data_IF_707927552889
#
_entry.id   IF_707927552889
#
_cell.length_a   1.000
_cell.length_b   1.000
_cell.length_c   1.000
_cell.angle_alpha   90.00
_cell.angle_beta   90.00
_cell.angle_gamma   90.00
#
_symmetry.space_group_name_H-M   'P 1'
#
loop_
_entity.id
_entity.type
_entity.pdbx_description
1 polymer ?
#
# COMPACT_ATOMS: atom_id res chain seq x y z
N UNK A 1 -12.56 -36.39 -14.52
CA UNK A 1 -11.85 -35.70 -15.24
C UNK A 1 -11.04 -35.19 -14.26
N UNK A 2 -9.73 -35.08 -14.78
CA UNK A 2 -8.99 -34.59 -13.31
C UNK A 2 -9.38 -32.79 -13.32
N UNK A 3 -8.80 -32.21 -12.15
CA UNK A 3 -9.13 -30.97 -11.86
C UNK A 3 -7.86 -30.01 -11.88
N UNK A 4 -7.58 -29.29 -12.95
CA UNK A 4 -6.37 -29.04 -12.93
C UNK A 4 -6.12 -27.02 -12.35
N UNK A 5 -7.32 -26.67 -12.23
CA UNK A 5 -7.55 -24.99 -11.36
C UNK A 5 -8.76 -25.03 -10.50
N UNK A 6 -8.52 -24.77 -9.38
CA UNK A 6 -9.37 -24.70 -8.23
C UNK A 6 -9.60 -23.22 -7.91
N UNK A 7 -10.96 -22.59 -8.15
CA UNK A 7 -11.18 -21.08 -7.49
C UNK A 7 -11.76 -21.05 -5.87
N UNK A 8 -11.51 -20.82 -5.22
CA UNK A 8 -11.77 -20.87 -3.75
C UNK A 8 -11.94 -19.53 -3.23
N UNK A 9 -12.69 -19.16 -2.77
CA UNK A 9 -13.81 -17.96 -1.96
C UNK A 9 -13.59 -18.39 -0.53
N UNK A 10 -12.66 -16.86 -0.12
CA UNK A 10 -12.48 -17.03 1.33
C UNK A 10 -13.41 -16.78 2.01
N UNK A 11 -14.24 -16.97 3.09
CA UNK A 11 -15.00 -16.50 4.05
C UNK A 11 -14.24 -17.12 5.48
N UNK A 12 -14.91 -16.44 6.57
CA UNK A 12 -14.31 -16.65 7.89
C UNK A 12 -14.54 -17.54 8.34
N UNK A 13 -15.48 -18.75 8.21
CA UNK A 13 -15.64 -20.23 8.41
C UNK A 13 -16.27 -21.04 7.58
N UNK A 14 -16.47 -20.41 6.56
CA UNK A 14 -17.03 -21.21 5.42
C UNK A 14 -15.69 -21.01 3.88
N UNK A 15 -15.78 -22.24 3.21
CA UNK A 15 -15.30 -21.59 2.02
C UNK A 15 -15.81 -22.54 0.75
N UNK A 16 -16.10 -21.88 -0.22
CA UNK A 16 -16.32 -22.31 -1.22
C UNK A 16 -15.43 -22.38 -2.28
N UNK A 17 -15.01 -23.61 -2.74
CA UNK A 17 -14.38 -24.97 -3.82
C UNK A 17 -14.97 -24.76 -5.19
N UNK A 18 -14.20 -24.42 -6.28
CA UNK A 18 -14.95 -24.90 -7.59
C UNK A 18 -13.85 -25.47 -8.03
N UNK A 19 -13.81 -26.32 -8.76
CA UNK A 19 -12.36 -27.15 -9.09
C UNK A 19 -13.01 -27.18 -10.99
N UNK A 20 -12.00 -26.57 -11.76
CA UNK A 20 -12.12 -27.06 -13.23
C UNK A 20 -11.38 -27.58 -13.65
N UNK A 21 -11.71 -28.22 -14.91
CA UNK A 21 -10.49 -28.79 -15.76
C UNK A 21 -10.19 -27.76 -16.70
N UNK A 22 -9.05 -28.63 -17.61
CA UNK A 22 -8.08 -27.61 -18.41
C UNK A 22 -8.91 -26.97 -19.31
N UNK A 23 -10.29 -27.42 -20.05
CA UNK A 23 -10.94 -26.78 -20.96
C UNK A 23 -12.22 -25.50 -19.74
N UNK A 24 -11.51 -25.10 -18.80
CA UNK A 24 -12.80 -24.66 -18.08
C UNK A 24 -13.87 -25.27 -17.31
N UNK A 25 -13.98 -26.56 -18.05
CA UNK A 25 -15.50 -26.80 -17.57
C UNK A 25 -15.38 -27.62 -16.39
N UNK A 26 -16.67 -27.26 -15.01
CA UNK A 26 -16.83 -27.45 -13.47
C UNK A 26 -16.66 -29.31 -13.55
N UNK A 27 -15.71 -29.58 -12.75
CA UNK A 27 -15.80 -30.97 -12.33
C UNK A 27 -16.28 -31.01 -11.01
N UNK A 28 -15.91 -30.66 -9.99
CA UNK A 28 -16.49 -30.44 -8.64
C UNK A 28 -16.82 -29.23 -7.95
N UNK A 29 -17.86 -28.83 -7.04
CA UNK A 29 -18.12 -27.52 -6.54
C UNK A 29 -18.20 -28.18 -5.11
N UNK A 30 -17.64 -27.66 -4.23
CA UNK A 30 -18.10 -28.09 -2.55
C UNK A 30 -17.87 -26.86 -1.92
N UNK A 31 -18.76 -26.62 -0.78
CA UNK A 31 -18.90 -25.90 0.72
C UNK A 31 -17.89 -26.62 1.79
N UNK A 32 -16.86 -25.94 2.40
CA UNK A 32 -15.83 -26.83 3.23
C UNK A 32 -16.00 -26.07 4.24
N UNK A 33 -15.92 -26.39 5.83
CA UNK A 33 -15.18 -25.88 6.79
C UNK A 33 -13.77 -25.22 6.72
N UNK A 34 -13.98 -24.47 7.93
CA UNK A 34 -12.81 -23.92 7.82
C UNK A 34 -11.13 -24.83 8.48
N UNK A 35 -12.27 -25.67 9.40
CA UNK A 35 -11.09 -26.82 10.16
C UNK A 35 -11.03 -28.08 9.28
N UNK A 36 -11.87 -27.97 8.27
CA UNK A 36 -11.51 -29.45 7.42
C UNK A 36 -10.72 -28.77 6.43
N UNK A 37 -10.55 -27.72 5.48
CA UNK A 37 -10.04 -27.33 4.96
C UNK A 37 -8.57 -27.74 4.17
N UNK A 38 -7.70 -27.60 5.04
CA UNK A 38 -6.32 -28.42 4.72
C UNK A 38 -6.62 -29.94 4.84
N UNK A 39 -6.88 -30.76 5.58
CA UNK A 39 -7.51 -32.06 5.20
C UNK A 39 -8.08 -32.24 3.81
N UNK A 40 -8.78 -31.52 3.83
CA UNK A 40 -9.53 -31.78 2.04
C UNK A 40 -8.46 -31.34 1.02
N UNK A 41 -7.87 -29.94 1.12
CA UNK A 41 -6.60 -29.91 -0.14
C UNK A 41 -5.49 -30.81 0.16
N UNK A 42 -5.19 -31.69 1.25
CA UNK A 42 -3.97 -32.41 1.28
C UNK A 42 -4.79 -34.08 0.55
N UNK A 43 -5.79 -33.92 0.20
CA UNK A 43 -6.33 -35.39 -0.64
C UNK A 43 -6.77 -34.89 -2.10
N UNK A 44 -6.55 -33.43 -2.62
CA UNK A 44 -6.64 -33.24 -4.22
C UNK A 44 -5.36 -33.07 -4.59
N UNK A 45 -5.55 -34.05 -5.77
CA UNK A 45 -4.26 -33.74 -6.46
C UNK A 45 -3.43 -32.30 -6.73
N UNK A 46 -2.09 -32.23 -6.68
CA UNK A 46 -1.48 -30.95 -6.93
C UNK A 46 -2.00 -30.32 -8.29
N UNK A 47 -2.50 -29.39 -7.78
CA UNK A 47 -3.35 -28.35 -8.57
C UNK A 47 -2.79 -26.74 -8.30
N UNK A 48 -3.81 -25.97 -9.46
CA UNK A 48 -2.84 -24.07 -9.29
C UNK A 48 -4.59 -24.03 -8.63
N UNK A 49 -4.33 -23.38 -7.50
CA UNK A 49 -4.96 -23.07 -6.32
C UNK A 49 -5.09 -20.98 -6.59
N UNK A 50 -6.19 -21.14 -7.01
CA UNK A 50 -6.31 -19.28 -6.75
C UNK A 50 -7.36 -18.46 -6.30
N UNK A 51 -7.43 -17.63 -5.43
CA UNK A 51 -8.38 -16.99 -4.81
C UNK A 51 -7.88 -15.33 -4.88
N UNK A 52 -9.42 -14.65 -4.23
CA UNK A 52 -8.95 -13.10 -4.54
C UNK A 52 -7.93 -12.98 -3.57
N UNK A 53 -7.51 -11.82 -3.78
CA UNK A 53 -5.73 -11.12 -2.94
C UNK A 53 -6.86 -10.24 -1.23
N UNK A 54 -7.74 -11.03 -0.31
CA UNK A 54 -8.16 -10.78 0.69
C UNK A 54 -8.14 -10.69 2.06
N UNK A 55 -8.67 -10.50 3.10
CA UNK A 55 -8.18 -10.85 4.11
C UNK A 55 -7.94 -12.45 4.91
N UNK A 56 -6.83 -12.92 4.75
CA UNK A 56 -6.59 -14.66 4.90
C UNK A 56 -5.75 -14.99 4.12
N UNK A 57 -5.95 -14.19 2.98
CA UNK A 57 -5.25 -15.43 1.87
C UNK A 57 -3.99 -15.20 1.81
N UNK A 58 -3.14 -14.80 1.93
CA UNK A 58 -1.54 -14.91 2.04
C UNK A 58 -1.25 -16.10 3.15
N UNK A 59 -2.14 -16.27 4.21
CA UNK A 59 -1.89 -17.45 5.29
C UNK A 59 -2.30 -18.81 4.69
N UNK A 60 -3.65 -18.97 3.97
CA UNK A 60 -4.36 -19.87 3.24
C UNK A 60 -3.37 -20.26 2.01
N UNK A 61 -2.55 -19.17 1.38
CA UNK A 61 -1.82 -19.35 0.47
C UNK A 61 -0.51 -20.33 0.58
N UNK A 62 -0.05 -20.38 2.13
CA UNK A 62 1.31 -20.56 2.13
C UNK A 62 0.84 -22.55 3.08
N UNK A 63 -0.36 -22.49 3.69
CA UNK A 63 -0.78 -23.82 3.92
C UNK A 63 -1.29 -24.68 2.98
N UNK A 64 -2.15 -23.88 1.75
CA UNK A 64 -2.11 -24.69 0.40
C UNK A 64 -0.66 -25.53 0.23
N UNK A 65 0.61 -24.45 -0.05
CA UNK A 65 1.59 -24.31 -0.82
C UNK A 65 2.60 -25.46 0.24
N UNK A 66 2.36 -25.40 1.27
CA UNK A 66 2.48 -27.25 2.22
C UNK A 66 2.33 -28.71 1.91
N UNK A 67 0.83 -28.42 1.32
CA UNK A 67 0.47 -29.49 0.95
C UNK A 67 0.49 -29.98 -0.53
N UNK A 68 1.13 -29.05 -1.39
CA UNK A 68 1.82 -29.16 -2.75
C UNK A 68 0.61 -28.45 -3.83
N UNK A 69 0.27 -27.88 -3.10
CA UNK A 69 -0.61 -26.85 -4.70
C UNK A 69 0.18 -25.66 -4.80
N UNK A 70 0.29 -25.26 -6.29
CA UNK A 70 0.53 -23.98 -6.65
C UNK A 70 -0.62 -23.01 -6.56
N UNK A 71 -0.11 -21.80 -5.49
CA UNK A 71 -1.19 -20.98 -5.52
C UNK A 71 -0.92 -19.52 -6.15
N UNK A 72 -2.08 -19.35 -6.65
CA UNK A 72 -2.06 -17.43 -7.04
C UNK A 72 -2.72 -16.58 -6.34
N UNK A 73 -3.16 -15.45 -6.37
CA UNK A 73 -3.67 -14.46 -5.72
C UNK A 73 -4.15 -13.53 -6.77
N UNK A 74 -5.15 -12.95 -7.11
CA UNK A 74 -5.99 -12.06 -7.90
C UNK A 74 -6.53 -10.84 -7.47
N UNK A 75 -6.54 -9.50 -7.90
CA UNK A 75 -6.64 -8.43 -6.72
C UNK A 75 -8.12 -8.62 -7.36
N UNK A 76 -9.37 -8.32 -6.52
CA UNK A 76 -10.53 -7.96 -6.42
C UNK A 76 -10.96 -7.29 -8.02
N UNK A 77 -10.35 -6.27 -8.27
CA UNK A 77 -10.65 -5.64 -9.04
C UNK A 77 -10.96 -6.24 -10.54
N UNK A 78 -10.16 -7.21 -10.81
CA UNK A 78 -9.86 -8.36 -12.05
C UNK A 78 -10.92 -9.22 -11.86
N UNK A 79 -10.90 -10.10 -10.86
CA UNK A 79 -12.00 -11.02 -10.73
C UNK A 79 -13.72 -10.43 -10.99
N UNK A 80 -14.11 -9.21 -10.61
CA UNK A 80 -15.38 -8.30 -10.71
C UNK A 80 -15.92 -8.74 -12.14
N UNK A 81 -15.15 -8.15 -12.95
CA UNK A 81 -15.87 -8.22 -14.10
C UNK A 81 -16.22 -9.62 -15.03
N UNK A 82 -15.88 -10.57 -13.93
CA UNK A 82 -16.30 -11.84 -14.81
C UNK A 82 -17.25 -12.58 -13.69
N UNK A 83 -17.44 -11.93 -12.83
CA UNK A 83 -19.14 -12.25 -12.03
C UNK A 83 -20.04 -12.10 -12.85
N UNK A 84 -20.85 -13.56 -13.07
CA UNK A 84 -22.07 -13.89 -13.77
C UNK A 84 -23.65 -13.53 -12.58
N UNK A 85 -23.99 -12.40 -13.27
CA UNK A 85 -25.70 -12.54 -12.47
C UNK A 85 -25.68 -11.80 -10.69
N UNK A 86 -26.21 -12.37 -10.26
CA UNK A 86 -26.31 -12.11 -8.51
C UNK A 86 -25.35 -12.86 -7.70
N UNK A 87 -25.00 -12.30 -6.73
CA UNK A 87 -23.96 -12.12 -5.73
C UNK A 87 -23.90 -14.12 -5.36
N UNK A 88 -23.80 -14.97 -5.43
CA UNK A 88 -23.77 -15.89 -4.81
C UNK A 88 -22.05 -16.75 -4.02
N UNK A 89 -21.30 -17.05 -3.48
CA UNK A 89 -20.06 -17.91 -2.66
C UNK A 89 -19.79 -18.51 -4.14
N UNK A 90 -20.57 -19.51 -4.88
CA UNK A 90 -20.18 -20.32 -5.69
C UNK A 90 -19.86 -20.01 -7.10
N UNK A 91 -20.61 -18.88 -7.29
CA UNK A 91 -20.48 -17.74 -8.34
C UNK A 91 -19.28 -17.24 -8.32
N UNK A 92 -18.74 -16.50 -7.26
CA UNK A 92 -17.48 -16.08 -6.67
C UNK A 92 -16.34 -17.20 -7.05
N UNK A 93 -16.30 -18.10 -5.94
CA UNK A 93 -15.26 -19.31 -6.42
C UNK A 93 -15.37 -19.34 -8.36
N UNK A 94 -16.72 -19.95 -8.42
CA UNK A 94 -16.41 -19.91 -9.90
C UNK A 94 -15.44 -19.01 -11.03
N UNK A 95 -16.21 -17.94 -10.85
CA UNK A 95 -15.25 -16.58 -11.11
C UNK A 95 -13.95 -16.64 -10.43
N UNK A 96 -13.66 -16.72 -9.87
CA UNK A 96 -11.98 -17.03 -9.64
C UNK A 96 -11.22 -17.83 -10.52
N UNK A 97 -11.71 -19.27 -10.61
CA UNK A 97 -11.45 -19.79 -11.61
C UNK A 97 -11.29 -19.86 -12.99
N UNK A 98 -12.91 -19.06 -13.13
CA UNK A 98 -12.26 -18.53 -15.08
C UNK A 98 -11.66 -17.52 -15.01
N UNK A 99 -11.50 -16.53 -13.98
CA UNK A 99 -10.28 -15.03 -14.19
C UNK A 99 -9.06 -16.10 -14.34
N UNK A 100 -8.81 -17.03 -14.06
CA UNK A 100 -7.21 -17.55 -13.78
C UNK A 100 -7.10 -17.93 -15.38
N UNK A 101 -7.67 -18.60 -15.65
CA UNK A 101 -7.77 -18.91 -16.69
C UNK A 101 -7.56 -17.75 -18.10
N UNK A 102 -7.99 -16.41 -18.26
CA UNK A 102 -7.26 -16.00 -18.96
C UNK A 102 -5.66 -15.71 -19.27
N UNK A 103 -5.59 -15.60 -20.18
CA UNK A 103 -3.67 -15.15 -20.57
C UNK A 103 -3.13 -14.24 -20.17
N UNK A 104 -3.99 -12.94 -20.39
CA UNK A 104 -3.37 -11.34 -19.49
C UNK A 104 -4.14 -11.30 -17.60
N UNK A 105 -4.31 -12.42 -17.50
CA UNK A 105 -4.54 -12.63 -16.02
C UNK A 105 -3.11 -11.89 -15.05
N UNK A 106 -3.42 -10.71 -14.04
CA UNK A 106 -2.70 -10.81 -13.32
C UNK A 106 -2.79 -10.86 -11.45
N UNK A 107 -1.60 -11.67 -12.00
CA UNK A 107 -1.72 -12.41 -10.59
C UNK A 107 -0.71 -12.10 -9.37
N UNK A 108 -0.97 -11.76 -8.15
CA UNK A 108 0.17 -11.30 -7.01
C UNK A 108 0.33 -12.71 -6.24
N UNK A 109 1.93 -12.20 -6.19
CA UNK A 109 2.14 -13.29 -5.17
C UNK A 109 1.51 -13.54 -3.73
N UNK A 110 1.86 -14.91 -3.14
CA UNK A 110 1.69 -14.19 -1.92
C UNK A 110 2.66 -14.39 -0.98
N UNK A 111 2.53 -13.30 0.15
CA UNK A 111 3.52 -12.86 0.80
C UNK A 111 4.17 -13.70 2.16
N UNK A 112 5.48 -13.98 2.13
CA UNK A 112 5.73 -14.59 3.34
C UNK A 112 5.39 -13.38 4.66
N UNK A 113 5.72 -14.40 5.64
CA UNK A 113 5.27 -14.19 7.30
C UNK A 113 6.05 -12.33 7.36
N UNK A 114 7.16 -12.38 7.10
CA UNK A 114 8.05 -11.42 7.55
C UNK A 114 7.42 -10.00 6.56
N UNK A 115 7.47 -9.78 4.97
CA UNK A 115 6.70 -9.07 4.49
C UNK A 115 5.46 -9.01 4.66
N UNK A 116 4.57 -9.83 5.51
CA UNK A 116 3.37 -9.20 6.15
C UNK A 116 3.28 -8.18 7.69
N UNK A 117 4.29 -8.81 8.49
CA UNK A 117 4.73 -7.88 9.63
C UNK A 117 5.25 -6.81 9.13
N UNK A 118 6.53 -6.40 8.08
CA UNK A 118 6.32 -4.98 7.82
C UNK A 118 5.69 -4.25 7.23
N UNK A 119 4.23 -5.23 6.41
CA UNK A 119 3.05 -4.43 5.83
C UNK A 119 2.34 -3.59 7.25
N UNK A 120 1.88 -4.95 8.22
CA UNK A 120 1.33 -4.62 9.73
C UNK A 120 1.59 -3.31 10.12
N UNK A 121 3.29 -3.36 10.40
CA UNK A 121 4.06 -2.01 11.14
C UNK A 121 3.78 -0.96 10.56
N UNK A 122 3.75 -0.90 9.03
CA UNK A 122 3.28 0.52 8.05
C UNK A 122 1.37 0.99 8.17
N UNK A 123 0.67 -0.32 8.41
CA UNK A 123 -0.57 0.36 8.46
C UNK A 123 -0.80 0.54 9.89
N UNK A 124 -0.30 0.03 10.97
CA UNK A 124 -0.12 0.65 12.57
C UNK A 124 0.60 2.17 11.95
N UNK A 125 1.35 2.28 11.94
CA UNK A 125 1.99 4.25 11.81
C UNK A 125 1.07 4.67 11.06
N UNK A 126 0.51 4.30 9.80
CA UNK A 126 -0.33 5.20 9.37
C UNK A 126 -1.87 5.44 9.86
N UNK A 127 -2.35 4.26 11.17
CA UNK A 127 -3.56 4.68 11.67
C UNK A 127 -3.11 5.84 12.46
N UNK A 128 -2.05 5.72 13.27
CA UNK A 128 -1.21 6.53 14.36
C UNK A 128 -1.36 8.13 13.59
N UNK A 129 -0.77 7.91 12.91
CA UNK A 129 -0.45 9.38 11.65
C UNK A 129 -2.15 9.88 12.12
N UNK A 130 -2.91 9.32 11.40
CA UNK A 130 -4.34 9.34 10.94
C UNK A 130 -5.03 10.13 12.22
N UNK A 131 -4.57 9.63 13.32
CA UNK A 131 -4.99 9.43 14.77
C UNK A 131 -4.36 11.05 15.75
N UNK A 132 -3.06 11.42 15.30
CA UNK A 132 -2.41 12.63 15.69
C UNK A 132 -3.13 13.51 15.24
N UNK A 133 -3.60 13.90 13.89
CA UNK A 133 -3.72 14.63 13.03
C UNK A 133 -5.27 15.02 13.42
N UNK A 134 -6.04 13.90 13.84
CA UNK A 134 -7.63 14.08 14.06
C UNK A 134 -7.37 14.97 15.35
N UNK A 135 -6.25 14.35 16.66
CA UNK A 135 -6.62 15.08 17.77
C UNK A 135 -5.87 16.24 17.63
N UNK A 136 -5.07 16.69 16.65
CA UNK A 136 -4.19 17.81 16.77
C UNK A 136 -5.68 19.08 16.62
N UNK A 137 -6.30 18.39 15.09
CA UNK A 137 -7.53 19.33 14.70
C UNK A 137 -8.54 19.56 15.70
N UNK A 138 -8.96 18.32 16.48
CA UNK A 138 -10.30 18.14 17.37
C UNK A 138 -9.76 19.73 18.66
N UNK A 139 -8.55 19.21 19.19
CA UNK A 139 -7.63 20.05 20.30
C UNK A 139 -7.81 21.21 19.50
N UNK A 140 -7.57 21.95 18.70
CA UNK A 140 -7.38 23.08 18.09
C UNK A 140 -8.71 24.21 17.99
N UNK A 141 -9.86 23.14 17.29
CA UNK A 141 -10.81 23.73 17.31
C UNK A 141 -11.94 24.01 18.97
N UNK A 142 -11.71 22.90 19.75
CA UNK A 142 -11.82 23.49 21.28
C UNK A 142 -11.27 23.93 21.76
N UNK A 143 -10.33 24.49 21.85
CA UNK A 143 -8.84 25.93 21.84
C UNK A 143 -9.86 26.59 21.74
N UNK A 144 -9.94 27.25 20.38
CA UNK A 144 -10.67 27.91 19.87
C UNK A 144 -12.14 28.46 20.28
N UNK A 145 -12.73 28.41 20.92
CA UNK A 145 -13.91 28.16 21.74
C UNK A 145 -13.63 28.99 22.91
N UNK A 146 -12.08 28.87 23.38
CA UNK A 146 -11.57 29.89 24.16
C UNK A 146 -10.61 31.14 24.02
N UNK A 147 -10.50 31.21 22.70
CA UNK A 147 -9.43 32.16 21.88
C UNK A 147 -8.76 31.95 21.93
N UNK A 148 -8.30 30.98 21.83
CA UNK A 148 -6.97 30.32 22.05
C UNK A 148 -6.87 29.60 20.41
N UNK A 149 -5.38 30.14 20.13
CA UNK A 149 -5.01 29.77 18.52
C UNK A 149 -3.61 29.10 18.59
N UNK A 150 -3.62 28.58 18.13
CA UNK A 150 -2.26 27.42 17.87
C UNK A 150 -1.78 27.17 16.56
N UNK A 151 -1.03 27.79 16.19
CA UNK A 151 -0.21 27.86 15.13
C UNK A 151 -0.39 26.69 13.52
N UNK A 152 -0.39 26.56 12.57
CA UNK A 152 -0.92 25.42 11.85
C UNK A 152 0.12 24.10 11.33
N UNK A 153 1.04 23.96 12.33
CA UNK A 153 2.41 22.92 12.42
C UNK A 153 2.27 21.93 13.29
N UNK A 154 2.03 20.70 13.65
CA UNK A 154 1.73 19.57 14.70
C UNK A 154 2.78 20.23 15.39
N UNK A 155 4.39 20.71 14.98
CA UNK A 155 5.42 20.67 16.02
C UNK A 155 5.03 22.28 16.60
N UNK A 156 4.06 23.27 15.72
CA UNK A 156 3.79 24.42 16.85
C UNK A 156 2.87 23.49 17.70
N UNK A 157 2.18 22.91 17.43
CA UNK A 157 1.28 21.88 18.54
C UNK A 157 1.79 21.73 19.73
N UNK A 158 2.89 20.70 19.22
CA UNK A 158 3.69 20.02 20.11
C UNK A 158 4.69 20.90 21.26
N UNK A 159 4.92 21.81 20.76
CA UNK A 159 5.16 22.84 21.70
C UNK A 159 4.52 23.71 22.61
N UNK A 160 3.06 24.53 22.20
CA UNK A 160 2.98 25.45 22.70
C UNK A 160 1.26 24.59 23.66
N UNK A 161 1.05 23.47 23.00
CA UNK A 161 -0.55 22.96 24.08
C UNK A 161 -0.07 22.85 25.45
N UNK A 162 1.32 22.40 25.96
CA UNK A 162 1.75 21.76 27.46
C UNK A 162 1.99 23.57 28.15
N UNK A 163 2.57 24.76 27.48
CA UNK A 163 2.49 26.26 27.98
C UNK A 163 0.78 26.29 28.13
N UNK A 164 0.17 26.22 26.97
CA UNK A 164 -1.48 26.76 27.60
C UNK A 164 -1.69 26.24 28.69
N UNK A 165 -1.54 24.80 29.06
CA UNK A 165 -2.40 23.87 30.11
C UNK A 165 -1.68 24.38 31.08
N UNK A 166 -0.47 24.65 31.13
CA UNK A 166 0.04 25.46 32.61
C UNK A 166 0.08 27.21 32.79
N UNK A 167 -0.48 27.81 31.75
CA UNK A 167 -0.79 29.02 31.90
C UNK A 167 -1.74 29.50 32.64
N UNK A 168 -2.49 29.94 33.97
CA UNK A 168 -3.21 29.92 34.74
C UNK A 168 -4.23 31.30 34.12
N UNK A 169 -3.19 32.38 33.67
CA UNK A 169 -4.17 33.21 33.31
C UNK A 169 -5.07 33.46 32.03
N UNK A 170 -5.38 32.25 31.59
CA UNK A 170 -6.06 31.75 30.35
C UNK A 170 -7.42 31.67 30.67
N UNK A 171 -8.82 31.86 30.02
CA UNK A 171 -9.94 31.25 30.16
C UNK A 171 -10.07 30.07 30.15
N UNK A 172 -9.16 29.04 30.60
CA UNK A 172 -9.58 27.40 30.52
C UNK A 172 -10.27 27.19 31.67
N UNK A 173 -11.62 27.00 32.06
CA UNK A 173 -12.28 26.25 33.43
C UNK A 173 -11.23 24.87 33.60
N UNK A 174 -11.50 24.94 35.47
CA UNK A 174 -11.14 23.54 35.79
C UNK A 174 -11.25 22.23 34.90
N UNK A 175 -12.81 22.05 34.62
CA UNK A 175 -13.14 21.08 33.65
C UNK A 175 -12.56 21.34 32.42
N UNK A 176 -12.56 22.17 32.06
CA UNK A 176 -11.48 22.39 30.51
C UNK A 176 -9.87 21.73 30.77
N UNK A 177 -9.48 22.11 31.77
CA UNK A 177 -7.81 21.86 32.00
C UNK A 177 -8.05 20.20 32.01
N UNK A 178 -8.70 19.99 32.85
CA UNK A 178 -8.82 18.03 33.28
C UNK A 178 -8.83 17.64 31.86
N UNK A 179 -10.02 17.91 30.45
CA UNK A 179 -10.27 17.35 29.62
C UNK A 179 -8.88 17.31 28.34
N UNK A 180 -8.20 18.61 28.31
CA UNK A 180 -7.46 19.04 27.81
C UNK A 180 -5.95 18.78 28.38
N UNK A 181 -5.57 17.82 29.80
CA UNK A 181 -4.73 17.47 30.02
C UNK A 181 -5.06 15.88 29.81
N UNK A 182 -5.97 15.18 29.58
CA UNK A 182 -6.54 13.94 29.14
C UNK A 182 -6.26 14.14 27.45
N UNK A 183 -6.43 14.87 26.80
CA UNK A 183 -6.01 14.72 25.38
C UNK A 183 -4.28 14.86 25.23
N UNK A 184 -3.40 15.49 26.15
CA UNK A 184 -2.32 15.50 25.79
C UNK A 184 -1.68 14.76 26.18
N UNK A 185 -2.09 13.65 27.31
CA UNK A 185 -1.31 12.52 27.62
C UNK A 185 -1.76 11.58 26.13
N UNK A 186 -3.08 11.59 25.80
CA UNK A 186 -3.18 10.55 24.51
C UNK A 186 -2.39 10.71 23.33
N UNK A 187 -2.70 12.08 22.82
CA UNK A 187 -0.96 13.02 22.10
C UNK A 187 0.31 12.37 22.23
N UNK A 188 0.81 12.57 23.59
CA UNK A 188 2.12 11.93 23.74
C UNK A 188 2.08 10.31 23.73
N UNK A 189 1.06 9.41 23.83
CA UNK A 189 1.35 8.14 23.88
C UNK A 189 1.00 7.68 22.20
N UNK A 190 0.21 8.38 21.78
CA UNK A 190 0.70 8.32 20.24
C UNK A 190 2.33 8.78 19.15
N UNK A 191 2.36 10.14 19.78
CA UNK A 191 3.64 10.31 19.29
C UNK A 191 4.84 9.51 20.18
N UNK A 192 4.75 9.18 20.90
CA UNK A 192 5.96 7.71 21.83
C UNK A 192 5.46 6.91 20.66
N UNK A 193 4.76 6.04 19.98
CA UNK A 193 3.98 4.91 19.37
C UNK A 193 4.46 5.04 18.43
N UNK A 194 4.14 6.22 17.44
CA UNK A 194 4.69 6.55 16.26
C UNK A 194 6.07 6.58 15.93
N UNK A 195 7.42 7.31 17.10
CA UNK A 195 8.89 7.06 17.10
C UNK A 195 9.13 5.41 17.33
N UNK A 196 8.34 4.51 17.84
CA UNK A 196 8.23 2.81 18.11
C UNK A 196 8.00 2.83 16.77
N UNK A 197 7.03 2.94 16.34
CA UNK A 197 7.30 2.34 14.59
C UNK A 197 8.55 2.89 13.73
N UNK A 198 8.58 4.29 13.49
CA UNK A 198 9.90 4.74 12.65
C UNK A 198 11.05 3.68 13.10
N UNK A 199 11.80 3.65 14.55
CA UNK A 199 12.64 3.22 15.13
C UNK A 199 12.33 1.49 14.47
N UNK A 200 11.31 0.81 14.63
CA UNK A 200 11.55 -0.78 13.65
C UNK A 200 11.78 -0.54 12.14
N UNK A 201 11.09 0.55 11.72
CA UNK A 201 11.16 0.66 10.06
C UNK A 201 12.40 1.19 10.11
N UNK A 202 13.31 1.30 10.88
CA UNK A 202 14.95 2.31 10.35
C UNK A 202 15.35 0.94 10.54
N UNK A 203 15.09 -0.64 11.31
CA UNK A 203 15.75 -1.57 12.00
C UNK A 203 15.30 -2.47 10.95
N UNK A 204 14.04 -2.83 10.29
CA UNK A 204 13.88 -3.59 9.40
C UNK A 204 14.68 -3.08 7.81
N UNK A 205 14.70 -1.70 7.22
CA UNK A 205 15.25 -1.25 6.62
C UNK A 205 16.93 -1.73 6.61
N UNK A 206 17.77 -1.87 8.01
CA UNK A 206 19.18 -1.96 7.91
C UNK A 206 19.41 -3.59 7.77
N UNK A 207 18.48 -4.41 8.17
CA UNK A 207 18.76 -5.95 8.18
C UNK A 207 18.55 -6.60 6.18
N UNK A 208 17.05 -5.47 5.24
CA UNK A 208 16.76 -5.70 3.94
C UNK A 208 17.49 -5.30 2.91
N UNK A 209 18.01 -6.10 2.30
CA UNK A 209 18.68 -5.57 1.19
C UNK A 209 18.41 -4.90 0.01
N UNK A 210 16.96 -5.54 -0.08
CA UNK A 210 15.75 -4.40 -0.95
C UNK A 210 15.98 -2.97 -0.56
N UNK A 211 15.65 -2.86 0.88
CA UNK A 211 15.23 -1.50 1.26
C UNK A 211 16.81 -1.10 0.89
N UNK A 212 18.07 -1.32 1.48
CA UNK A 212 19.14 -0.66 1.44
C UNK A 212 19.44 -0.27 0.04
N UNK A 213 19.33 -1.39 -1.23
CA UNK A 213 19.47 -1.03 -2.58
C UNK A 213 18.19 0.26 -3.13
N UNK A 214 17.32 0.09 -2.66
CA UNK A 214 16.79 1.28 -3.27
C UNK A 214 16.58 2.29 -2.72
N UNK A 215 16.94 2.69 -1.59
CA UNK A 215 17.05 4.12 -0.70
C UNK A 215 18.51 4.69 -1.23
N UNK A 216 19.12 4.24 -1.77
CA UNK A 216 19.98 4.88 -2.59
C UNK A 216 19.79 6.13 -3.88
N UNK A 217 18.23 5.94 -4.34
CA UNK A 217 17.56 6.55 -4.94
C UNK A 217 17.36 7.87 -4.38
N UNK A 218 17.45 9.24 -4.39
CA UNK A 218 17.32 10.00 -4.26
C UNK A 218 15.65 10.20 -4.08
N UNK A 219 15.13 10.79 -2.63
CA UNK A 219 13.65 11.18 -2.07
C UNK A 219 13.33 9.61 -2.03
N UNK A 220 14.22 8.47 -1.39
CA UNK A 220 13.46 7.32 -0.82
C UNK A 220 14.20 7.07 0.25
N UNK A 221 13.52 7.48 1.27
CA UNK A 221 13.96 6.97 2.95
C UNK A 221 13.19 5.46 3.36
N UNK A 222 13.98 5.50 4.35
CA UNK A 222 13.24 4.36 5.26
C UNK A 222 12.06 3.86 5.08
N UNK A 223 10.79 4.40 5.54
CA UNK A 223 9.26 4.36 5.44
C UNK A 223 9.18 4.08 4.09
N UNK A 224 9.96 4.77 3.07
CA UNK A 224 9.25 4.34 1.18
C UNK A 224 10.11 3.30 0.99
N UNK A 225 11.10 2.80 1.45
CA UNK A 225 11.90 1.52 0.99
C UNK A 225 11.53 0.09 1.59
N UNK A 226 10.76 0.15 2.93
CA UNK A 226 10.18 -0.98 3.82
C UNK A 226 8.81 -0.70 3.38
N UNK A 227 8.07 0.17 2.93
CA UNK A 227 6.70 0.34 2.37
C UNK A 227 6.70 -0.40 0.64
N UNK A 228 7.84 -0.14 0.16
CA UNK A 228 8.04 -0.80 -1.06
C UNK A 228 7.95 -2.32 -1.07
N UNK A 229 8.92 -2.41 -0.56
CA UNK A 229 9.23 -4.41 -0.27
C UNK A 229 7.70 -4.77 0.45
N UNK A 230 7.16 -4.44 1.68
CA UNK A 230 6.20 -4.84 2.31
C UNK A 230 5.03 -4.65 1.19
N UNK A 231 4.91 -4.30 0.11
CA UNK A 231 3.85 -4.08 -0.97
C UNK A 231 3.88 -5.43 -1.95
N UNK A 232 5.79 -5.27 -2.39
CA UNK A 232 5.65 -6.20 -4.04
C UNK A 232 6.51 -6.61 -3.74
N UNK A 233 7.72 -6.92 -2.42
CA UNK A 233 9.17 -7.73 -2.42
C UNK A 233 9.65 -6.94 -3.29
N UNK A 234 10.66 -8.01 -3.82
CA UNK A 234 11.35 -7.60 -5.05
C UNK A 234 10.98 -7.04 -6.54
N UNK A 235 9.54 -6.73 -6.26
CA UNK A 235 9.01 -6.09 -7.61
C UNK A 235 8.93 -6.86 -8.65
N UNK A 236 9.46 -8.17 -8.68
CA UNK A 236 9.36 -9.29 -9.93
C UNK A 236 8.25 -9.64 -10.65
N UNK A 237 7.12 -9.31 -9.70
CA UNK A 237 5.55 -9.29 -10.51
C UNK A 237 5.29 -8.27 -11.56
N UNK A 238 6.04 -7.23 -11.58
CA UNK A 238 5.86 -6.51 -12.46
C UNK A 238 6.88 -6.73 -13.96
N UNK A 239 6.26 -6.61 -14.89
CA UNK A 239 7.00 -6.50 -16.09
C UNK A 239 8.25 -5.20 -16.60
N UNK A 240 7.81 -4.14 -16.10
CA UNK A 240 8.48 -2.85 -16.21
C UNK A 240 8.53 -2.60 -14.59
N UNK A 241 8.72 -1.09 -14.49
CA UNK A 241 8.63 0.40 -14.13
C UNK A 241 7.41 1.05 -14.12
N UNK A 242 7.26 1.06 -15.74
CA UNK A 242 6.22 1.61 -16.06
C UNK A 242 4.66 1.13 -16.02
N UNK A 243 4.70 -0.40 -15.83
CA UNK A 243 3.33 -1.00 -14.65
C UNK A 243 3.55 -0.57 -13.87
N UNK A 244 4.43 -0.82 -12.83
CA UNK A 244 4.78 -0.69 -11.87
C UNK A 244 4.25 1.02 -11.27
N UNK A 245 4.68 1.70 -12.18
CA UNK A 245 3.90 2.94 -11.39
C UNK A 245 2.57 3.40 -12.19
N UNK A 246 1.66 2.66 -12.89
CA UNK A 246 0.58 2.81 -13.17
C UNK A 246 -0.48 2.17 -12.23
N UNK A 247 0.29 0.75 -11.49
CA UNK A 247 0.19 0.15 -10.22
C UNK A 247 -0.26 1.48 -9.14
N UNK A 248 0.70 1.87 -8.89
CA UNK A 248 0.87 2.65 -7.85
C UNK A 248 -0.34 4.13 -7.98
N UNK A 249 -0.96 4.21 -9.56
CA UNK A 249 -1.97 5.22 -9.45
C UNK A 249 -0.95 6.54 -10.01
N UNK A 250 -0.03 6.55 -10.53
CA UNK A 250 1.15 7.83 -11.10
C UNK A 250 0.68 7.82 -12.34
N UNK A 251 -0.16 7.28 -12.94
CA UNK A 251 -0.21 7.49 -14.26
C UNK A 251 -1.07 8.54 -14.66
N UNK A 252 -1.26 8.91 -15.62
CA UNK A 252 -2.65 9.85 -16.72
C UNK A 252 -3.60 8.67 -16.28
N UNK A 253 -5.18 9.36 -16.62
CA UNK A 253 -6.05 8.59 -17.04
C UNK A 253 -5.96 8.98 -18.27
N UNK A 254 -6.81 8.50 -19.20
CA UNK A 254 -6.50 8.47 -20.46
C UNK A 254 -8.17 8.26 -21.32
N UNK A 255 -8.73 9.33 -21.75
CA UNK A 255 -10.36 9.29 -22.78
C UNK A 255 -9.63 9.78 -23.71
N UNK A 256 -9.31 8.48 -24.57
CA UNK A 256 -8.81 8.42 -26.29
C UNK A 256 -10.09 8.05 -27.14
N UNK A 257 -10.37 9.07 -28.04
CA UNK A 257 -11.35 7.94 -29.08
C UNK A 257 -11.45 8.66 -30.34
N UNK A 258 -11.46 8.06 -31.68
CA UNK A 258 -11.68 8.88 -32.95
C UNK A 258 -10.00 9.62 -33.17
N UNK A 259 -8.82 8.70 -32.63
CA UNK A 259 -7.50 9.34 -32.71
C UNK A 259 -7.12 10.14 -32.28
N UNK A 260 -8.00 11.28 -31.33
CA UNK A 260 -7.65 12.28 -30.07
C UNK A 260 -6.84 12.09 -28.53
N UNK A 261 -5.97 12.04 -28.10
CA UNK A 261 -5.48 12.00 -26.96
C UNK A 261 -6.09 12.31 -25.73
N UNK A 262 -6.67 12.32 -24.85
CA UNK A 262 -7.25 13.26 -23.88
C UNK A 262 -6.61 12.80 -22.79
N UNK A 263 -5.59 13.09 -22.20
CA UNK A 263 -5.14 12.65 -21.02
C UNK A 263 -5.54 13.76 -19.88
N UNK A 264 -5.76 13.06 -18.81
CA UNK A 264 -6.41 13.90 -17.31
C UNK A 264 -5.39 13.74 -16.27
N UNK A 265 -5.46 14.19 -15.01
CA UNK A 265 -5.04 14.14 -13.87
C UNK A 265 -4.54 12.30 -13.59
N UNK A 266 -3.81 11.98 -12.55
CA UNK A 266 -3.14 11.09 -12.18
C UNK A 266 -4.55 9.71 -11.46
N UNK A 267 -4.25 8.74 -11.94
CA UNK A 267 -5.51 7.36 -12.21
C UNK A 267 -5.89 7.55 -10.68
N UNK A 268 -5.13 7.50 -9.72
CA UNK A 268 -5.21 7.09 -8.22
C UNK A 268 -5.80 5.86 -7.43
N UNK A 269 -5.96 4.82 -9.12
CA UNK A 269 -5.78 3.60 -8.64
C UNK A 269 -4.19 2.84 -8.12
N UNK A 270 -5.37 2.01 -7.45
CA UNK A 270 -3.78 1.01 -6.95
C UNK A 270 -3.69 1.57 -5.36
N UNK A 271 -2.39 1.01 -5.14
CA UNK A 271 -1.72 1.97 -4.31
C UNK A 271 -1.69 3.26 -3.23
N UNK A 272 -3.12 3.38 -3.02
CA UNK A 272 -2.43 4.89 -2.61
C UNK A 272 -1.48 5.26 -1.53
N UNK A 273 -0.77 4.61 -0.37
CA UNK A 273 -0.17 4.67 0.22
C UNK A 273 1.31 4.90 -0.60
N UNK A 274 1.68 3.96 -1.13
CA UNK A 274 3.15 4.23 -1.76
C UNK A 274 2.81 5.10 -2.79
N UNK A 275 2.02 5.54 -3.16
CA UNK A 275 1.86 7.17 -4.23
C UNK A 275 2.16 8.20 -3.46
N UNK A 276 1.09 8.20 -2.02
CA UNK A 276 1.45 9.37 -1.05
C UNK A 276 3.50 9.16 -0.72
N UNK A 277 3.70 8.44 -0.32
CA UNK A 277 5.12 8.12 -0.31
C UNK A 277 6.11 8.78 -1.53
N UNK A 278 5.61 8.19 -2.41
CA UNK A 278 6.22 8.93 -3.60
C UNK A 278 6.68 10.10 -4.11
N UNK A 279 4.87 10.79 -3.61
CA UNK A 279 4.80 11.74 -3.80
C UNK A 279 5.90 12.69 -2.82
N UNK A 280 5.54 12.28 -1.67
CA UNK A 280 6.72 12.91 -0.15
C UNK A 280 7.90 12.72 -0.95
N UNK A 281 8.92 11.88 -1.09
CA UNK A 281 10.12 11.58 -1.88
C UNK A 281 9.96 12.51 -2.86
N UNK A 282 9.26 12.72 -3.58
CA UNK A 282 9.18 13.88 -5.16
C UNK A 282 9.49 15.29 -4.46
N UNK A 283 8.61 15.65 -3.49
CA UNK A 283 8.76 16.75 -3.00
C UNK A 283 10.01 17.48 -2.13
N UNK A 284 10.71 16.39 -1.87
CA UNK A 284 12.26 16.43 -0.68
C UNK A 284 12.91 16.77 -2.45
N UNK A 285 13.01 15.77 -3.23
CA UNK A 285 13.62 15.94 -4.20
C UNK A 285 13.55 17.41 -5.18
N UNK A 286 12.48 17.67 -5.01
CA UNK A 286 12.41 19.02 -5.63
C UNK A 286 12.76 20.55 -5.01
N UNK A 287 12.47 20.22 -4.23
CA UNK A 287 13.34 21.68 -2.71
C UNK A 287 14.31 21.65 -2.68
N UNK A 288 15.18 20.03 -3.01
CA UNK A 288 16.75 20.10 -3.14
C UNK A 288 17.40 20.18 -4.31
N UNK A 289 16.61 20.82 -5.28
CA UNK A 289 17.13 20.21 -6.98
C UNK A 289 18.24 21.13 -7.26
N UNK A 290 17.70 22.36 -6.54
CA UNK A 290 18.12 23.69 -7.02
C UNK A 290 19.57 23.83 -6.89
N UNK A 291 20.84 24.19 -8.36
CA UNK A 291 21.90 23.95 -8.25
C UNK A 291 22.79 22.58 -8.51
N UNK A 292 21.56 21.61 -8.50
CA UNK A 292 22.10 20.24 -8.81
C UNK A 292 22.24 19.91 -10.14
N UNK A 293 23.60 19.57 -10.55
CA UNK A 293 23.80 18.98 -12.00
C UNK A 293 23.63 17.76 -12.47
N UNK A 294 23.16 16.80 -11.42
CA UNK A 294 22.82 15.77 -12.11
C UNK A 294 21.30 15.41 -13.00
N UNK A 295 21.58 14.44 -13.50
CA UNK A 295 20.69 14.58 -15.00
C UNK A 295 18.47 14.11 -14.33
N UNK A 296 18.83 13.88 -13.20
CA UNK A 296 17.34 13.88 -12.36
C UNK A 296 17.06 15.35 -11.63
N UNK A 297 17.96 16.28 -11.03
CA UNK A 297 17.48 17.26 -10.52
C UNK A 297 17.88 18.10 -11.77
N UNK A 298 18.30 18.65 -12.44
CA UNK A 298 18.14 19.22 -13.75
C UNK A 298 16.91 19.35 -14.40
N UNK A 299 16.23 17.82 -14.51
CA UNK A 299 14.86 17.64 -15.30
C UNK A 299 13.87 18.13 -14.13
N UNK A 300 13.97 17.65 -12.93
CA UNK A 300 12.68 17.99 -11.97
C UNK A 300 12.75 19.62 -11.97
N UNK A 301 14.22 20.44 -11.80
CA UNK A 301 14.10 22.03 -11.45
C UNK A 301 13.02 22.57 -12.96
N UNK A 302 13.83 22.30 -14.38
CA UNK A 302 13.27 22.98 -15.70
C UNK A 302 11.51 22.28 -15.80
N UNK A 303 11.50 20.99 -15.00
CA UNK A 303 9.81 20.64 -15.11
C UNK A 303 8.70 21.79 -14.54
N UNK A 304 9.51 21.96 -12.99
CA UNK A 304 8.68 23.10 -12.30
C UNK A 304 8.50 24.09 -12.01
N UNK A 305 9.66 25.31 -13.13
CA UNK A 305 9.43 25.89 -14.05
C UNK A 305 8.55 26.19 -15.02
N UNK A 306 8.34 25.16 -15.73
CA UNK A 306 7.95 24.73 -16.68
C UNK A 306 6.31 24.95 -16.65
N UNK A 307 5.72 23.92 -15.65
CA UNK A 307 3.86 23.21 -15.62
C UNK A 307 4.36 23.72 -14.18
N UNK A 308 5.03 23.71 -13.07
CA UNK A 308 4.73 24.44 -11.74
C UNK A 308 4.71 23.05 -10.54
N UNK A 309 5.31 23.36 -9.79
CA UNK A 309 5.47 22.24 -8.32
C UNK A 309 4.91 21.47 -8.25
N UNK A 310 3.21 21.39 -8.24
CA UNK A 310 2.76 20.66 -7.68
C UNK A 310 2.35 19.23 -9.12
N UNK A 311 2.36 20.01 -10.17
CA UNK A 311 2.88 19.35 -11.34
C UNK A 311 4.05 18.30 -11.83
N UNK A 312 5.27 18.70 -11.44
CA UNK A 312 6.45 18.37 -11.52
C UNK A 312 6.66 17.65 -10.38
N UNK A 313 5.98 17.57 -9.01
CA UNK A 313 6.05 16.54 -7.96
C UNK A 313 5.83 15.10 -8.58
N UNK A 314 4.35 15.09 -9.23
CA UNK A 314 3.86 13.99 -9.94
C UNK A 314 4.62 13.36 -10.72
N UNK A 315 5.16 14.41 -11.60
CA UNK A 315 5.90 13.87 -12.68
C UNK A 315 7.33 12.62 -12.37
N UNK A 316 7.90 13.48 -11.04
CA UNK A 316 8.81 12.96 -10.06
C UNK A 316 8.40 11.95 -9.50
N UNK A 317 7.44 11.76 -9.11
CA UNK A 317 6.96 10.81 -7.72
C UNK A 317 7.08 9.61 -9.28
N UNK A 318 6.24 9.35 -10.20
CA UNK A 318 5.94 8.79 -11.27
C UNK A 318 7.30 8.55 -11.71
N UNK A 319 8.62 8.74 -11.58
CA UNK A 319 9.91 8.39 -12.21
C UNK A 319 10.71 7.86 -10.65
N UNK A 320 10.44 8.23 -9.99
CA UNK A 320 11.12 7.50 -8.83
C UNK A 320 10.38 6.42 -8.46
N UNK A 321 9.42 5.97 -8.80
CA UNK A 321 8.40 4.69 -8.62
C UNK A 321 9.33 3.57 -9.71
N UNK A 322 9.46 4.53 -10.78
CA UNK A 322 10.40 3.65 -11.79
C UNK A 322 11.39 3.25 -11.55
N UNK A 323 12.32 4.24 -10.97
CA UNK A 323 13.56 3.95 -10.97
C UNK A 323 13.72 2.74 -9.62
N UNK A 324 12.77 3.34 -8.45
CA UNK A 324 12.91 2.16 -7.31
C UNK A 324 12.60 0.54 -7.89
N UNK A 325 11.57 0.86 -8.59
CA UNK A 325 11.30 -0.96 -8.98
C UNK A 325 12.61 -1.28 -9.92
N UNK A 326 13.25 -0.43 -11.27
CA UNK A 326 14.11 -0.96 -11.37
C UNK A 326 15.38 -1.20 -10.34
N UNK A 327 15.37 -0.86 -9.58
CA UNK A 327 17.02 -1.02 -8.43
C UNK A 327 16.47 -2.26 -8.22
N UNK A 328 15.13 -2.58 -7.49
CA UNK A 328 15.17 -3.88 -6.69
C UNK A 328 15.06 -5.19 -7.52
N UNK A 329 14.33 -4.95 -8.77
CA UNK A 329 13.48 -6.12 -9.46
C UNK A 329 15.30 -6.55 -10.55
N UNK A 330 16.17 -5.62 -10.63
CA UNK A 330 17.78 -6.00 -11.29
C UNK A 330 18.51 -5.70 -10.36
N UNK A 331 18.47 -5.58 -8.77
CA UNK A 331 19.14 -5.93 -7.79
C UNK A 331 20.25 -4.75 -7.79
N UNK A 332 19.98 -3.85 -8.60
CA UNK A 332 21.07 -2.41 -8.71
C UNK A 332 21.44 -1.70 -8.11
N UNK A 333 21.76 -0.45 -8.17
CA UNK A 333 21.85 0.57 -7.29
C UNK A 333 21.69 1.64 -8.27
N UNK A 334 21.36 2.89 -7.54
CA UNK A 334 21.00 4.48 -8.23
C UNK A 334 22.37 4.86 -8.69
N UNK A 335 22.36 5.03 -9.98
CA UNK A 335 23.62 5.57 -10.41
C UNK A 335 23.00 7.28 -10.74
N UNK A 336 24.02 7.78 -10.24
CA UNK A 336 23.70 9.32 -10.61
C UNK A 336 24.98 9.85 -11.79
N UNK A 337 23.79 9.87 -13.13
CA UNK A 337 24.64 10.44 -14.04
C UNK A 337 24.70 11.94 -14.59
N UNK A 338 25.40 12.47 -14.72
CA UNK A 338 26.00 13.80 -14.88
C UNK A 338 25.33 14.59 -16.08
#
# INVERSE_FOLDING_TARGET
MKITTIGLDIAKSVFHFVGVNKAGKLVKKKMIKRKDLIHFFAQVEPSLVVMEACGGANYWAREFQKVGHEVKLIAPQYVIPYRPGNKNDYNDALTIAEAAQRPNMRFVQPKPVEQQDVQMLHRMRERLNKQSTALVNQVRGMLAEYGIVIAKSTAAFRTAFPDILSDENNELTVKGRYIFNQLHEEFTDIEKRLKSCDTQIVEERNTNPVCLRIETSPGIGPVTSTAFYAAVGEGKDFSNGRHFSAWCGLVPRQHSSGGKDNLLGISKRGNAYLRTLFIHGARAVLQDCGGKQDRLSRWAYALAERKGFNKACVAVANKLARITWAIAAREDEYRTFA
#
